data_IF_786730894051
#
_entry.id   IF_786730894051
#
_cell.length_a   1.000
_cell.length_b   1.000
_cell.length_c   1.000
_cell.angle_alpha   90.00
_cell.angle_beta   90.00
_cell.angle_gamma   90.00
#
_symmetry.space_group_name_H-M   'P 1'
#
loop_
_entity.id
_entity.type
_entity.pdbx_description
1 polymer ?
#
# COMPACT_ATOMS: atom_id res chain seq x y z
N UNK A 1 -2.12 4.25 15.29
CA UNK A 1 -2.59 3.90 17.03
C UNK A 1 -3.85 4.24 17.19
N UNK A 2 -4.25 3.38 18.35
CA UNK A 2 -5.57 3.70 19.08
C UNK A 2 -5.02 3.85 20.06
N UNK A 3 -5.56 4.74 21.04
CA UNK A 3 -5.48 5.24 22.29
C UNK A 3 -6.71 5.28 23.28
N UNK A 4 -6.40 4.56 24.34
CA UNK A 4 -7.29 4.08 25.55
C UNK A 4 -8.38 5.26 26.66
N UNK A 5 -8.04 6.25 26.72
CA UNK A 5 -8.39 7.62 27.12
C UNK A 5 -8.18 8.86 26.45
N UNK A 6 -9.21 9.50 25.85
CA UNK A 6 -9.01 10.85 25.47
C UNK A 6 -8.69 12.13 26.48
N UNK A 7 -9.21 11.66 27.90
CA UNK A 7 -9.17 12.79 28.84
C UNK A 7 -7.92 13.64 28.96
N UNK A 8 -6.62 12.91 29.25
CA UNK A 8 -5.40 13.00 29.45
C UNK A 8 -4.47 14.19 28.46
N UNK A 9 -5.54 14.36 27.26
CA UNK A 9 -5.38 15.37 25.53
C UNK A 9 -5.42 16.76 26.38
N UNK A 10 -6.03 17.10 27.44
CA UNK A 10 -6.14 18.35 28.11
C UNK A 10 -4.53 18.61 28.64
N UNK A 11 -3.66 18.25 28.43
CA UNK A 11 -2.49 18.40 29.37
C UNK A 11 -1.52 18.49 28.60
N UNK A 12 -1.17 17.78 27.13
CA UNK A 12 -0.42 18.16 26.28
C UNK A 12 -0.64 19.76 25.52
N UNK A 13 0.97 20.49 25.56
CA UNK A 13 0.61 21.73 25.18
C UNK A 13 -0.13 21.70 23.91
N UNK A 14 -1.00 22.93 23.21
CA UNK A 14 -1.32 22.84 21.93
C UNK A 14 -1.00 23.07 20.84
N UNK A 15 0.56 23.59 21.18
CA UNK A 15 1.08 23.88 20.41
C UNK A 15 2.30 23.42 19.19
N UNK A 16 1.77 22.03 19.66
CA UNK A 16 2.80 21.07 18.73
C UNK A 16 1.45 20.09 17.75
N UNK A 17 0.53 20.93 17.59
CA UNK A 17 -0.71 20.49 16.49
C UNK A 17 0.06 21.69 15.84
N UNK A 18 0.91 21.48 14.73
CA UNK A 18 0.20 21.92 13.78
C UNK A 18 -0.76 21.07 12.68
N UNK A 19 -1.55 21.75 12.30
CA UNK A 19 -2.84 21.20 11.88
C UNK A 19 -2.86 20.24 11.01
N UNK A 20 -2.26 19.12 11.01
CA UNK A 20 -2.15 18.27 9.84
C UNK A 20 -3.51 18.14 9.29
N UNK A 21 -3.58 18.60 7.97
CA UNK A 21 -4.53 18.30 7.19
C UNK A 21 -5.08 17.10 6.74
N UNK A 22 -5.76 16.04 7.47
CA UNK A 22 -6.16 15.09 7.51
C UNK A 22 -7.61 15.23 7.97
N UNK A 23 -8.21 15.88 8.36
CA UNK A 23 -9.83 16.36 8.32
C UNK A 23 -10.13 16.90 6.74
N UNK A 24 -8.84 17.49 5.86
CA UNK A 24 -9.72 18.03 4.89
C UNK A 24 -9.36 16.93 3.94
N UNK A 25 -8.27 16.21 3.97
CA UNK A 25 -7.54 14.91 3.23
C UNK A 25 -8.88 13.84 3.01
N UNK A 26 -9.65 13.79 4.88
CA UNK A 26 -10.56 12.50 4.65
C UNK A 26 -11.82 13.23 4.52
N UNK A 27 -11.99 14.66 4.12
CA UNK A 27 -13.42 15.36 3.93
C UNK A 27 -13.41 15.34 1.86
N UNK A 28 -12.03 15.39 1.38
CA UNK A 28 -11.98 15.35 0.09
C UNK A 28 -12.26 13.83 -0.56
N UNK A 29 -11.78 12.90 0.61
CA UNK A 29 -11.85 11.55 -0.01
C UNK A 29 -13.18 10.77 0.40
N UNK A 30 -14.50 11.95 0.78
CA UNK A 30 -15.69 11.08 1.57
C UNK A 30 -15.78 10.64 2.50
N UNK A 31 -14.19 9.75 3.33
CA UNK A 31 -14.56 9.29 4.50
C UNK A 31 -14.83 9.91 5.73
N UNK A 32 -14.45 11.45 5.83
CA UNK A 32 -14.62 12.86 7.05
C UNK A 32 -16.03 11.42 7.62
N UNK A 33 -16.05 11.65 9.20
CA UNK A 33 -17.40 11.41 9.83
C UNK A 33 -17.11 12.45 11.04
N UNK A 34 -18.18 13.05 11.66
CA UNK A 34 -18.06 13.94 12.77
C UNK A 34 -17.39 13.39 14.33
N UNK A 35 -17.96 12.03 14.30
CA UNK A 35 -17.19 11.40 15.65
C UNK A 35 -15.75 10.84 15.70
N UNK A 36 -14.83 11.40 14.18
CA UNK A 36 -13.55 11.10 14.01
C UNK A 36 -12.83 11.94 14.79
N UNK A 37 -13.75 13.46 14.95
CA UNK A 37 -12.58 14.37 15.57
C UNK A 37 -12.14 13.99 17.22
N UNK A 38 -13.19 13.27 17.82
CA UNK A 38 -12.71 12.75 19.30
C UNK A 38 -12.20 11.72 19.09
N UNK A 39 -11.77 10.90 18.19
CA UNK A 39 -11.03 9.47 18.26
C UNK A 39 -9.79 9.67 17.55
N UNK A 40 -9.41 10.51 16.53
CA UNK A 40 -8.28 10.65 15.84
C UNK A 40 -6.95 12.17 16.46
N UNK A 41 -6.44 11.67 17.34
CA UNK A 41 -5.42 12.20 17.40
C UNK A 41 -4.28 12.69 16.65
N UNK A 42 -3.93 13.24 15.63
CA UNK A 42 -2.82 13.16 15.06
C UNK A 42 -1.28 13.30 15.42
N UNK A 43 -0.47 13.02 15.31
CA UNK A 43 0.88 13.04 15.58
C UNK A 43 1.73 13.36 14.52
N UNK A 44 2.77 14.27 14.88
CA UNK A 44 3.58 14.68 13.54
C UNK A 44 4.95 14.13 13.99
N UNK A 45 5.02 12.79 12.82
CA UNK A 45 5.69 11.87 13.19
C UNK A 45 6.61 11.74 11.48
N UNK A 46 7.81 10.83 11.98
CA UNK A 46 8.28 10.61 9.86
C UNK A 46 8.97 8.97 10.15
N UNK A 47 8.79 8.13 9.53
CA UNK A 47 9.23 6.84 9.79
C UNK A 47 10.29 7.37 9.35
N UNK A 48 11.34 7.78 8.61
CA UNK A 48 12.62 7.65 8.25
C UNK A 48 13.76 8.44 9.97
N UNK A 49 13.12 8.99 10.36
CA UNK A 49 13.73 9.72 11.77
C UNK A 49 13.35 8.31 12.68
N UNK A 50 14.43 8.72 13.73
CA UNK A 50 14.81 7.93 15.22
C UNK A 50 13.87 8.21 15.77
N UNK A 51 13.35 7.23 16.18
CA UNK A 51 11.94 7.05 17.45
C UNK A 51 10.64 8.24 16.71
N UNK A 52 10.70 8.09 15.67
CA UNK A 52 9.77 8.60 14.80
C UNK A 52 9.84 10.32 14.69
N UNK A 53 11.41 10.82 15.07
CA UNK A 53 11.53 12.43 14.95
C UNK A 53 10.50 12.63 16.60
N UNK A 54 10.10 12.18 17.66
CA UNK A 54 9.19 12.22 18.43
C UNK A 54 10.82 12.32 19.18
N UNK A 55 10.31 13.76 20.38
CA UNK A 55 11.14 13.95 21.65
C UNK A 55 10.29 12.64 22.56
N UNK A 56 11.66 12.42 23.62
CA UNK A 56 11.81 11.32 24.48
C UNK A 56 10.79 11.00 25.22
N UNK A 57 9.96 12.27 25.83
CA UNK A 57 8.90 12.31 26.73
C UNK A 57 7.16 12.04 25.80
N UNK A 58 7.47 12.51 24.82
CA UNK A 58 5.85 11.95 23.50
C UNK A 58 6.23 10.90 23.18
N UNK A 59 7.66 9.77 23.20
CA UNK A 59 7.96 8.90 22.22
C UNK A 59 6.96 7.84 23.62
N UNK A 60 7.88 7.97 24.52
CA UNK A 60 7.18 7.20 26.24
C UNK A 60 5.79 7.35 26.58
N UNK A 61 5.41 8.10 26.19
CA UNK A 61 3.76 8.32 26.59
C UNK A 61 3.02 7.86 25.48
N UNK A 62 3.39 8.15 24.55
CA UNK A 62 3.01 7.04 23.23
C UNK A 62 2.78 5.81 23.42
N UNK A 63 4.16 5.14 24.00
CA UNK A 63 4.65 3.67 23.96
C UNK A 63 3.10 2.91 25.41
N UNK A 64 2.95 3.93 26.68
CA UNK A 64 2.41 3.69 27.26
C UNK A 64 0.91 3.76 27.50
N UNK A 65 0.57 4.18 26.52
CA UNK A 65 -0.86 4.26 25.94
C UNK A 65 -1.46 3.86 24.86
N UNK A 66 -0.78 3.08 23.98
CA UNK A 66 -1.15 2.46 22.40
C UNK A 66 -1.49 1.05 23.17
N UNK A 67 -2.66 0.77 23.04
CA UNK A 67 -3.20 -0.75 22.81
C UNK A 67 -2.69 -1.75 21.98
N UNK A 68 -2.58 -1.45 20.37
CA UNK A 68 -2.54 -1.72 19.49
C UNK A 68 -1.57 -1.24 18.25
N UNK A 69 -0.99 -2.17 17.30
CA UNK A 69 0.02 -0.99 16.37
C UNK A 69 -0.53 -1.61 15.23
N UNK A 70 -1.35 -0.64 14.40
CA UNK A 70 -0.97 -0.64 12.58
C UNK A 70 -0.47 -0.28 12.19
N UNK A 71 0.74 -1.14 11.53
CA UNK A 71 1.63 -0.51 10.92
C UNK A 71 1.07 -0.42 9.05
N UNK A 72 0.83 0.36 8.89
CA UNK A 72 0.31 0.69 7.33
C UNK A 72 1.30 1.83 6.51
N UNK A 73 1.56 2.14 7.23
CA UNK A 73 2.87 3.23 7.01
C UNK A 73 4.20 2.46 5.93
N UNK A 74 4.33 3.29 4.41
CA UNK A 74 5.36 3.02 3.70
C UNK A 74 5.61 3.84 2.51
N UNK A 75 6.94 3.61 2.08
CA UNK A 75 6.94 4.43 0.76
C UNK A 75 6.78 3.46 -0.34
N UNK A 76 5.60 3.41 -1.35
CA UNK A 76 5.66 3.01 -2.13
C UNK A 76 6.01 3.21 -3.14
N UNK A 77 6.73 3.20 -3.84
CA UNK A 77 7.84 3.51 -4.70
C UNK A 77 8.34 2.61 -5.81
N UNK A 78 8.73 2.67 -6.99
CA UNK A 78 9.61 1.82 -7.86
C UNK A 78 11.01 2.21 -7.64
N UNK A 79 11.41 2.69 -6.98
CA UNK A 79 12.98 2.82 -6.71
C UNK A 79 13.24 1.75 -6.03
N UNK A 80 14.84 1.76 -6.29
CA UNK A 80 15.89 0.39 -5.80
C UNK A 80 15.69 0.67 -4.32
N UNK A 81 15.42 -0.62 -3.48
CA UNK A 81 15.63 -0.79 -1.89
C UNK A 81 15.87 0.09 -1.50
N UNK A 82 17.54 0.58 -1.86
CA UNK A 82 18.24 1.66 -0.50
C UNK A 82 17.73 3.11 -0.81
N UNK A 83 17.39 3.50 -1.43
CA UNK A 83 16.17 4.15 -1.48
C UNK A 83 14.66 4.15 -0.54
N UNK A 84 14.42 3.61 -0.54
CA UNK A 84 13.01 2.87 0.47
C UNK A 84 13.96 2.30 1.99
N UNK A 85 14.83 1.69 2.20
CA UNK A 85 15.03 0.87 2.88
C UNK A 85 14.71 1.59 4.91
N UNK A 86 15.25 3.05 4.42
CA UNK A 86 14.81 3.51 5.86
C UNK A 86 13.88 3.97 6.23
N UNK A 87 12.84 4.32 5.26
CA UNK A 87 11.15 4.54 5.65
C UNK A 87 10.54 3.36 5.95
N UNK A 88 11.04 2.19 4.86
CA UNK A 88 10.24 0.75 4.70
C UNK A 88 10.90 -0.26 5.80
N UNK A 89 12.20 -0.13 5.92
CA UNK A 89 12.70 -1.55 6.83
C UNK A 89 13.54 -0.53 8.00
N UNK A 90 14.14 0.56 8.29
CA UNK A 90 14.34 0.83 9.54
C UNK A 90 13.01 1.38 10.02
N UNK A 91 11.74 2.35 9.84
CA UNK A 91 10.87 2.71 9.68
C UNK A 91 10.09 1.81 10.51
N UNK A 92 10.12 0.33 10.23
CA UNK A 92 9.65 -1.04 10.87
C UNK A 92 10.34 -1.65 11.97
N UNK A 93 11.55 -1.45 12.06
CA UNK A 93 12.55 -1.32 13.40
C UNK A 93 12.03 -0.56 14.16
N UNK A 94 12.06 0.57 14.33
CA UNK A 94 11.53 1.96 15.10
C UNK A 94 10.06 1.09 15.63
N UNK A 95 9.43 0.78 14.84
CA UNK A 95 7.81 -0.04 15.15
C UNK A 95 8.18 -1.02 16.34
N UNK A 96 8.46 -1.95 15.88
CA UNK A 96 9.21 -2.70 16.92
C UNK A 96 9.68 -2.55 18.06
N UNK A 97 10.52 -1.78 18.34
CA UNK A 97 11.31 -1.02 19.36
C UNK A 97 10.03 -0.45 20.29
N UNK A 98 9.46 0.33 19.65
CA UNK A 98 8.01 0.81 20.15
C UNK A 98 6.90 -0.27 20.98
N UNK A 99 7.12 -1.22 20.12
CA UNK A 99 5.69 -2.25 20.34
C UNK A 99 6.37 -3.32 21.67
N UNK A 100 8.03 -3.35 21.68
CA UNK A 100 8.29 -4.02 22.76
C UNK A 100 9.35 -3.29 23.67
N UNK A 101 8.57 -1.64 24.16
CA UNK A 101 8.53 -0.98 25.16
C UNK A 101 9.12 -1.49 26.43
N UNK A 102 10.00 -1.31 27.03
CA UNK A 102 10.32 -2.36 28.31
C UNK A 102 9.39 -2.11 29.58
N UNK A 103 9.09 -0.89 29.52
CA UNK A 103 7.83 -0.67 31.00
C UNK A 103 6.62 -1.28 30.99
N UNK A 104 6.29 -1.79 30.25
CA UNK A 104 4.93 -2.41 29.76
C UNK A 104 5.04 -3.78 29.53
N UNK A 105 3.69 -4.57 29.11
CA UNK A 105 3.60 -5.44 27.92
C UNK A 105 3.55 -5.18 26.64
N UNK A 106 3.99 -6.06 26.13
CA UNK A 106 4.35 -5.92 24.52
C UNK A 106 3.29 -5.56 23.97
N UNK A 107 3.11 -4.67 22.91
CA UNK A 107 2.20 -3.97 21.91
C UNK A 107 1.79 -4.75 21.04
N UNK A 108 0.66 -6.00 20.70
CA UNK A 108 -0.10 -6.70 19.45
C UNK A 108 0.29 -5.79 18.33
N UNK A 109 1.11 -6.07 17.68
CA UNK A 109 2.04 -5.30 16.02
C UNK A 109 0.92 -6.11 14.79
N UNK A 110 -0.01 -4.99 14.29
CA UNK A 110 -0.17 -5.69 13.13
C UNK A 110 0.02 -5.08 11.63
N UNK A 111 1.16 -5.87 10.84
CA UNK A 111 1.57 -5.41 9.95
C UNK A 111 1.08 -5.58 8.40
N UNK A 112 0.94 -4.89 7.11
CA UNK A 112 0.46 -4.25 6.32
C UNK A 112 1.75 -4.74 5.22
N UNK A 113 1.65 -6.17 4.70
CA UNK A 113 2.84 -6.50 3.64
C UNK A 113 2.06 -6.08 2.92
N UNK A 114 2.54 -6.94 1.47
CA UNK A 114 2.37 -7.08 -0.12
C UNK A 114 2.31 -8.39 -0.11
N UNK A 115 1.45 -8.75 -1.49
CA UNK A 115 1.88 -10.51 -2.10
C UNK A 115 2.98 -10.16 -3.19
N UNK A 116 3.32 -9.01 -3.46
CA UNK A 116 4.39 -9.23 -3.94
C UNK A 116 6.01 -9.34 -2.96
N UNK A 117 5.54 -9.54 -2.23
CA UNK A 117 6.92 -10.15 -1.36
C UNK A 117 6.72 -12.04 -1.26
N UNK A 118 6.30 -12.26 -2.85
CA UNK A 118 6.35 -13.86 -2.18
C UNK A 118 6.41 -13.90 -3.88
N UNK A 119 7.44 -15.24 -3.99
CA UNK A 119 7.69 -16.07 -5.49
C UNK A 119 7.11 -17.11 -5.64
N UNK A 120 6.98 -17.58 -6.64
CA UNK A 120 6.67 -19.12 -7.18
C UNK A 120 7.71 -19.57 -7.80
N UNK A 121 7.73 -20.45 -7.30
CA UNK A 121 8.80 -21.23 -7.88
C UNK A 121 8.39 -21.65 -9.32
N UNK A 122 9.30 -22.93 -10.24
CA UNK A 122 8.40 -23.44 -11.53
C UNK A 122 7.24 -24.32 -11.42
N UNK A 123 7.11 -24.83 -10.36
CA UNK A 123 5.90 -25.60 -10.29
C UNK A 123 4.72 -24.43 -9.64
N UNK A 124 4.82 -23.28 -9.20
CA UNK A 124 3.72 -22.93 -8.90
C UNK A 124 3.56 -22.90 -7.20
N UNK A 125 4.60 -23.29 -6.31
CA UNK A 125 4.64 -23.85 -5.11
C UNK A 125 5.12 -21.75 -4.48
N UNK A 126 4.44 -21.13 -4.10
CA UNK A 126 4.27 -20.22 -3.14
C UNK A 126 4.82 -20.16 -2.02
N UNK A 127 6.26 -19.62 -1.37
CA UNK A 127 7.26 -19.60 -0.97
C UNK A 127 7.02 -18.66 0.30
N UNK A 128 7.21 -18.41 1.18
CA UNK A 128 7.00 -17.00 2.49
C UNK A 128 8.91 -17.06 2.92
N UNK A 129 9.68 -18.26 2.86
CA UNK A 129 10.73 -18.42 3.51
C UNK A 129 11.83 -18.62 3.07
N UNK A 130 11.99 -18.55 1.55
CA UNK A 130 13.02 -19.69 0.95
C UNK A 130 13.29 -18.56 -0.17
N UNK A 131 13.16 -17.47 -0.04
CA UNK A 131 13.71 -16.92 -1.08
C UNK A 131 14.86 -15.37 -0.49
N UNK A 132 16.02 -15.68 -1.36
CA UNK A 132 16.92 -14.03 -1.43
C UNK A 132 15.98 -12.84 -1.99
N UNK A 133 16.50 -11.96 -1.46
CA UNK A 133 15.74 -10.76 -2.09
C UNK A 133 15.93 -10.09 -3.00
N UNK A 134 17.43 -10.52 -4.01
CA UNK A 134 17.61 -10.58 -5.27
C UNK A 134 16.54 -11.02 -6.36
N UNK A 135 15.72 -12.17 -5.61
CA UNK A 135 14.53 -12.36 -6.95
C UNK A 135 13.48 -11.97 -7.35
N UNK A 136 13.28 -10.76 -6.43
CA UNK A 136 12.19 -10.02 -6.16
C UNK A 136 12.16 -8.73 -6.77
N UNK A 137 10.80 -8.45 -8.01
CA UNK A 137 10.83 -8.00 -9.42
C UNK A 137 11.01 -6.51 -9.10
N UNK A 138 11.06 -5.61 -7.51
CA UNK A 138 11.32 -4.37 -7.62
C UNK A 138 11.74 -3.94 -6.33
N UNK A 139 12.47 -2.63 -6.28
CA UNK A 139 12.75 -2.28 -4.67
C UNK A 139 11.76 -2.34 -3.44
N UNK A 140 10.47 -1.67 -4.08
CA UNK A 140 9.60 -1.75 -3.07
C UNK A 140 8.98 -3.27 -2.39
N UNK A 141 8.95 -4.47 -3.45
CA UNK A 141 8.66 -5.51 -3.10
C UNK A 141 10.46 -6.49 -1.97
N UNK A 142 11.50 -5.71 -2.35
CA UNK A 142 12.71 -6.06 -1.53
C UNK A 142 12.53 -5.12 -0.02
N UNK A 143 12.43 -4.10 0.10
CA UNK A 143 12.34 -3.32 1.15
C UNK A 143 11.10 -4.12 1.96
N UNK A 144 10.14 -4.57 1.36
CA UNK A 144 9.10 -5.14 1.97
C UNK A 144 8.92 -6.12 3.35
N UNK A 145 9.74 -7.36 1.82
CA UNK A 145 10.30 -8.74 2.42
C UNK A 145 11.00 -8.41 3.53
N UNK A 146 12.80 -7.85 3.54
CA UNK A 146 13.10 -7.32 4.41
C UNK A 146 12.63 -6.86 5.85
N UNK A 147 11.26 -6.09 5.46
CA UNK A 147 10.73 -5.03 7.21
C UNK A 147 9.98 -6.85 7.14
N UNK A 148 9.51 -7.75 6.34
CA UNK A 148 8.76 -8.80 6.68
C UNK A 148 9.63 -9.29 7.58
N UNK A 149 10.36 -10.28 7.27
CA UNK A 149 11.79 -10.49 8.02
C UNK A 149 12.07 -10.12 9.80
N UNK A 150 12.35 -8.94 9.41
CA UNK A 150 12.28 -7.85 10.84
C UNK A 150 10.92 -8.46 11.55
N UNK A 151 9.67 -8.51 11.62
CA UNK A 151 8.42 -8.56 11.90
C UNK A 151 8.19 -10.01 12.06
N UNK A 152 9.19 -11.53 11.23
CA UNK A 152 8.91 -12.69 11.67
C UNK A 152 9.85 -12.67 12.89
N UNK A 153 10.90 -12.44 12.54
CA UNK A 153 11.83 -12.22 13.88
C UNK A 153 11.89 -11.67 15.18
N UNK A 154 10.68 -10.82 15.71
CA UNK A 154 10.07 -10.24 16.37
C UNK A 154 9.30 -11.22 16.81
N UNK A 155 7.79 -11.59 15.97
CA UNK A 155 7.08 -12.83 16.63
C UNK A 155 8.02 -14.32 16.98
N UNK A 156 9.14 -14.18 16.58
CA UNK A 156 10.15 -15.26 16.95
C UNK A 156 10.54 -15.02 18.47
N UNK A 157 10.61 -13.91 18.86
CA UNK A 157 10.77 -13.41 20.12
C UNK A 157 9.27 -13.18 21.05
N UNK A 158 8.67 -13.70 20.44
CA UNK A 158 7.20 -13.51 21.33
C UNK A 158 6.28 -12.36 20.96
N UNK A 159 6.86 -11.31 20.56
CA UNK A 159 5.87 -10.64 19.94
C UNK A 159 4.36 -10.73 19.12
N UNK A 160 3.37 -10.60 19.38
CA UNK A 160 2.10 -10.43 19.05
C UNK A 160 2.21 -9.62 17.74
N UNK A 161 2.49 -11.04 16.47
CA UNK A 161 2.38 -10.27 15.61
C UNK A 161 1.43 -11.07 14.17
N UNK A 162 -0.01 -9.88 13.74
CA UNK A 162 -0.51 -10.41 12.55
C UNK A 162 0.00 -9.68 10.85
N UNK A 163 0.52 -10.32 9.85
CA UNK A 163 1.18 -9.66 9.17
C UNK A 163 -0.15 -10.16 7.86
N UNK A 164 -0.27 -8.82 7.13
CA UNK A 164 -1.40 -9.36 6.02
C UNK A 164 -0.80 -8.41 5.17
N UNK A 165 -1.18 -9.71 3.90
CA UNK A 165 -0.19 -9.59 2.49
C UNK A 165 -1.37 -9.36 1.78
N UNK A 166 -1.45 -7.70 1.09
CA UNK A 166 -1.96 -7.09 0.33
C UNK A 166 -1.89 -7.74 -0.95
N UNK A 167 -2.82 -7.57 -1.75
CA UNK A 167 -2.78 -7.11 -3.35
C UNK A 167 -2.95 -6.07 -3.87
N UNK A 168 -3.25 -5.64 -5.06
CA UNK A 168 -3.71 -4.44 -5.60
C UNK A 168 -4.82 -3.56 -5.00
N UNK A 169 -4.45 -2.92 -4.23
CA UNK A 169 -5.71 -1.80 -3.33
C UNK A 169 -5.63 -1.28 -5.01
N UNK A 170 -7.71 -1.10 -5.15
CA UNK A 170 -8.13 -0.86 -5.92
C UNK A 170 -9.81 -0.01 -5.13
N UNK A 171 -10.35 0.84 -6.37
CA UNK A 171 -11.14 1.47 -6.29
C UNK A 171 -12.54 1.21 -5.29
N UNK A 172 -12.49 1.90 -4.29
CA UNK A 172 -13.94 1.66 -3.73
C UNK A 172 -15.02 1.13 -4.35
N UNK A 173 -16.15 0.50 -4.62
CA UNK A 173 -16.98 0.00 -5.05
C UNK A 173 -18.72 0.83 -4.39
N UNK A 174 -18.49 1.35 -3.49
CA UNK A 174 -19.14 2.26 -2.55
C UNK A 174 -19.36 3.36 -2.42
N UNK A 175 -17.94 4.34 -2.80
CA UNK A 175 -17.68 5.20 -2.47
C UNK A 175 -17.15 5.91 -3.93
N UNK A 176 -16.83 4.97 -4.88
CA UNK A 176 -15.79 5.35 -5.99
C UNK A 176 -14.49 5.89 -5.76
N UNK A 177 -14.49 6.73 -4.35
CA UNK A 177 -12.78 6.98 -3.90
C UNK A 177 -11.87 6.09 -4.77
N UNK A 178 -10.78 6.45 -5.26
CA UNK A 178 -9.35 5.58 -5.47
C UNK A 178 -8.39 6.84 -5.19
N UNK A 179 -6.85 6.15 -5.20
CA UNK A 179 -6.03 6.82 -5.51
C UNK A 179 -5.73 7.58 -6.48
N UNK A 180 -6.11 8.79 -7.02
CA UNK A 180 -6.15 9.52 -8.28
C UNK A 180 -4.84 9.46 -9.24
N UNK A 181 -3.52 8.85 -8.56
CA UNK A 181 -2.58 8.88 -8.81
C UNK A 181 -1.91 7.66 -9.45
N UNK A 182 -2.82 6.32 -9.04
CA UNK A 182 -2.63 5.02 -9.77
C UNK A 182 -2.53 4.82 -11.04
N UNK A 183 -1.80 3.97 -11.16
CA UNK A 183 -0.97 4.08 -12.99
C UNK A 183 -2.50 3.12 -13.52
N UNK A 184 -3.39 2.31 -12.88
CA UNK A 184 -4.21 1.19 -13.56
C UNK A 184 -5.78 2.80 -13.65
N UNK A 185 -6.11 3.57 -12.63
CA UNK A 185 -6.54 4.78 -13.11
C UNK A 185 -6.15 5.60 -14.04
N UNK A 186 -4.90 5.92 -14.55
CA UNK A 186 -4.53 6.65 -15.34
C UNK A 186 -4.57 5.38 -16.72
N UNK A 187 -4.43 4.37 -17.02
CA UNK A 187 -4.85 3.30 -18.01
C UNK A 187 -6.40 3.65 -18.20
N UNK A 188 -7.16 3.12 -17.41
CA UNK A 188 -8.87 3.11 -17.71
C UNK A 188 -9.18 4.73 -18.11
N UNK A 189 -8.49 5.72 -17.47
CA UNK A 189 -9.09 6.61 -17.89
C UNK A 189 -8.16 6.61 -19.64
N UNK A 190 -7.73 6.75 -19.75
CA UNK A 190 -6.62 6.83 -21.24
C UNK A 190 -8.05 6.11 -22.13
N UNK A 191 -7.66 5.07 -22.12
CA UNK A 191 -8.92 4.22 -22.77
C UNK A 191 -10.16 4.57 -22.92
N UNK A 192 -10.64 5.30 -21.88
CA UNK A 192 -12.06 5.87 -21.82
C UNK A 192 -12.49 7.28 -23.11
N UNK A 193 -10.83 8.20 -22.52
CA UNK A 193 -10.71 9.20 -23.49
C UNK A 193 -10.57 9.38 -25.16
N UNK A 194 -9.65 7.82 -24.98
CA UNK A 194 -8.82 7.19 -26.49
C UNK A 194 -9.89 6.84 -27.20
N UNK A 195 -10.76 6.46 -26.49
CA UNK A 195 -11.78 5.02 -27.14
C UNK A 195 -11.10 4.05 -27.84
N UNK A 196 -10.08 3.74 -27.55
CA UNK A 196 -9.14 2.72 -28.10
C UNK A 196 -8.01 2.36 -26.73
N UNK A 197 -8.54 0.52 -26.75
CA UNK A 197 -7.79 -0.25 -25.95
C UNK A 197 -6.57 -0.92 -26.35
N UNK A 198 -5.36 -1.41 -26.13
CA UNK A 198 -4.13 -2.02 -26.48
C UNK A 198 -5.17 -3.66 -26.88
N UNK A 199 -4.99 -4.06 -28.02
CA UNK A 199 -5.36 -5.45 -27.85
C UNK A 199 -4.05 -6.14 -27.42
N UNK A 200 -4.73 -6.75 -26.17
CA UNK A 200 -3.94 -7.89 -25.41
C UNK A 200 -4.16 -9.46 -26.14
N UNK A 201 -2.90 -9.45 -27.14
CA UNK A 201 -2.81 -10.59 -27.72
C UNK A 201 -2.59 -11.74 -26.85
N UNK A 202 -2.80 -12.90 -26.81
CA UNK A 202 -2.89 -13.88 -26.24
C UNK A 202 -1.11 -14.30 -26.54
N UNK A 203 -0.01 -14.83 -25.67
CA UNK A 203 0.89 -15.52 -25.94
C UNK A 203 0.80 -16.56 -26.52
N UNK A 204 0.93 -16.36 -28.19
CA UNK A 204 1.31 -17.08 -28.80
C UNK A 204 1.00 -18.50 -29.28
N UNK A 205 -0.32 -18.81 -29.11
CA UNK A 205 -0.20 -19.89 -29.75
C UNK A 205 -0.40 -19.91 -31.40
N UNK A 206 0.58 -20.74 -31.80
CA UNK A 206 1.01 -20.42 -33.44
C UNK A 206 -0.32 -19.96 -34.03
N UNK A 207 -0.37 -19.13 -34.79
CA UNK A 207 -1.40 -18.40 -35.70
C UNK A 207 -0.70 -18.66 -36.90
N UNK A 208 -1.16 -20.01 -37.04
CA UNK A 208 -0.91 -20.59 -38.74
C UNK A 208 -1.63 -19.62 -39.72
N UNK A 209 -1.01 -19.80 -40.99
CA UNK A 209 -1.23 -18.95 -42.17
C UNK A 209 -2.55 -18.57 -42.82
N UNK A 210 -3.56 -19.30 -42.17
CA UNK A 210 -4.74 -19.61 -42.42
C UNK A 210 -5.56 -18.14 -41.67
N UNK A 211 -5.57 -18.02 -40.66
CA UNK A 211 -6.34 -16.65 -39.94
C UNK A 211 -5.75 -14.95 -40.62
N UNK A 212 -4.49 -15.23 -41.01
CA UNK A 212 -4.14 -13.71 -41.69
C UNK A 212 -5.15 -13.44 -42.77
N UNK A 213 -5.86 -14.53 -43.65
CA UNK A 213 -6.18 -14.47 -44.72
C UNK A 213 -7.47 -13.63 -44.72
N UNK A 214 -8.55 -14.37 -43.27
CA UNK A 214 -9.50 -13.82 -43.03
C UNK A 214 -9.67 -12.62 -42.41
N UNK A 215 -8.83 -11.79 -41.52
CA UNK A 215 -8.63 -10.57 -41.46
C UNK A 215 -8.46 -9.26 -42.00
N UNK A 216 -7.78 -9.69 -43.84
CA UNK A 216 -7.60 -8.93 -44.64
C UNK A 216 -9.12 -8.71 -45.09
N UNK A 217 -9.11 -10.08 -45.14
CA UNK A 217 -11.13 -10.01 -46.47
C UNK A 217 -12.18 -9.17 -45.61
N UNK A 218 -11.80 -9.18 -43.90
CA UNK A 218 -13.10 -8.25 -43.29
C UNK A 218 -13.02 -7.21 -43.47
N UNK A 219 -11.76 -6.45 -43.68
CA UNK A 219 -10.91 -5.02 -43.76
C UNK A 219 -11.67 -4.76 -45.33
N UNK A 220 -11.86 -5.54 -46.04
CA UNK A 220 -12.05 -5.00 -47.20
C UNK A 220 -13.28 -4.81 -47.52
N UNK A 221 -14.04 -5.52 -47.34
CA UNK A 221 -15.91 -5.62 -47.22
C UNK A 221 -16.03 -4.36 -46.26
N UNK A 222 -15.76 -3.87 -46.04
CA UNK A 222 -16.54 -2.64 -44.80
C UNK A 222 -16.55 -1.50 -44.97
N UNK A 223 -15.42 -1.70 -46.78
CA UNK A 223 -15.29 -0.60 -47.63
C UNK A 223 -16.44 -0.29 -48.66
N UNK A 224 -17.55 -1.21 -48.47
CA UNK A 224 -18.24 -1.37 -49.58
C UNK A 224 -19.28 -1.19 -49.39
N UNK A 225 -19.66 -0.90 -48.00
CA UNK A 225 -21.36 -0.61 -47.69
C UNK A 225 -21.47 0.56 -46.58
N UNK A 226 -21.43 1.74 -47.32
CA UNK A 226 -21.75 3.24 -46.57
C UNK A 226 -21.87 4.33 -48.10
N UNK A 227 -23.55 4.37 -48.48
CA UNK A 227 -24.11 5.28 -48.62
C UNK A 227 -23.78 6.02 -50.20
N UNK A 228 -24.92 5.43 -50.57
CA UNK A 228 -25.78 6.05 -51.32
C UNK A 228 -26.91 5.33 -51.89
N UNK A 229 -27.89 6.40 -51.06
CA UNK A 229 -29.56 6.29 -51.62
C UNK A 229 -29.79 7.22 -50.48
N UNK A 230 -30.31 8.55 -51.46
CA UNK A 230 -30.81 9.46 -50.76
C UNK A 230 -32.31 9.86 -52.18
N UNK A 231 -33.36 8.90 -51.95
CA UNK A 231 -34.31 10.23 -52.39
C UNK A 231 -35.72 9.18 -51.32
#
# INVERSE_FOLDING_TARGET
>A
MMVKDPSYLASMSRSTVERLDYESELQLNVLWKKNFQKRIIPLKADLEESQFGLDQQTYESVAEQVDFIYHYGATVNRFPCSKLYQSNVCGTGDIIRLATYTKRPQIPMHYISTVSVLTSDTNNKIFVDKIAPESLSTGYAQSKWVAEKLVMEANRLELPVTIYRLGSTETSTKTCVCNRTDPLIFFFATIMNLHVYPAFGRKNEGITNKEKSTAMETRANRSLYNGNDSV
#
